data_IF_138648216272
#
_entry.id   IF_138648216272
#
_cell.length_a   1.000
_cell.length_b   1.000
_cell.length_c   1.000
_cell.angle_alpha   90.00
_cell.angle_beta   90.00
_cell.angle_gamma   90.00
#
_symmetry.space_group_name_H-M   'P 1'
#
loop_
_entity.id
_entity.type
_entity.pdbx_description
1 polymer ?
#
# COMPACT_ATOMS: atom_id res chain seq x y z
N UNK A 1 24.66 -2.75 16.99
CA UNK A 1 23.98 -3.95 15.74
C UNK A 1 23.60 -3.93 14.44
N UNK A 2 23.10 -2.92 14.12
CA UNK A 2 23.11 -2.45 12.70
C UNK A 2 23.59 -2.05 11.86
N UNK A 3 25.16 -1.34 12.46
CA UNK A 3 26.14 -1.31 11.73
C UNK A 3 26.88 -2.17 11.44
N UNK A 4 27.05 -3.18 12.21
CA UNK A 4 28.07 -4.47 12.23
C UNK A 4 26.77 -5.38 10.86
N UNK A 5 25.95 -5.38 11.04
CA UNK A 5 24.71 -5.83 9.74
C UNK A 5 25.03 -5.30 8.30
N UNK A 6 25.06 -4.10 8.40
CA UNK A 6 25.23 -3.29 7.15
C UNK A 6 26.53 -3.68 6.04
N UNK A 7 27.66 -3.75 7.52
CA UNK A 7 28.80 -4.14 7.13
C UNK A 7 29.06 -5.56 6.73
N UNK A 8 28.82 -6.63 7.36
CA UNK A 8 28.17 -7.57 6.90
C UNK A 8 27.79 -8.18 5.16
N UNK A 9 26.56 -6.83 4.86
CA UNK A 9 25.89 -7.18 3.73
C UNK A 9 26.75 -6.50 2.48
N UNK A 10 27.57 -5.73 2.96
CA UNK A 10 28.77 -4.92 2.12
C UNK A 10 30.15 -5.92 1.91
N UNK A 11 30.86 -6.97 2.60
CA UNK A 11 31.43 -7.62 2.73
C UNK A 11 30.74 -8.60 1.66
N UNK A 12 29.59 -9.35 1.79
CA UNK A 12 28.88 -10.40 1.55
C UNK A 12 27.55 -9.69 0.38
N UNK A 13 27.89 -9.24 -0.48
CA UNK A 13 26.68 -8.74 -1.36
C UNK A 13 25.45 -10.09 -2.17
N UNK A 14 26.37 -10.96 -2.03
CA UNK A 14 25.43 -12.01 -2.31
C UNK A 14 24.79 -12.75 -1.36
N UNK A 15 24.94 -12.37 -0.46
CA UNK A 15 23.81 -12.71 0.94
C UNK A 15 22.53 -12.79 1.28
N UNK A 16 21.74 -13.09 0.60
CA UNK A 16 19.96 -11.97 0.98
C UNK A 16 19.78 -12.53 2.39
N UNK A 17 20.49 -13.36 3.09
CA UNK A 17 20.41 -13.89 4.36
C UNK A 17 20.85 -12.40 5.57
N UNK A 18 21.83 -11.89 4.73
CA UNK A 18 22.46 -10.66 5.77
C UNK A 18 21.37 -9.29 5.84
N UNK A 19 20.85 -9.28 3.89
CA UNK A 19 19.71 -8.18 3.94
C UNK A 19 18.39 -8.46 4.22
N UNK A 20 18.41 -9.92 4.67
CA UNK A 20 16.87 -10.46 5.55
C UNK A 20 17.05 -9.69 7.10
N UNK A 21 18.25 -10.02 7.68
CA UNK A 21 18.50 -9.57 8.92
C UNK A 21 18.57 -8.28 9.33
N UNK A 22 19.08 -7.54 8.04
CA UNK A 22 19.18 -5.96 8.18
C UNK A 22 17.77 -5.66 7.72
N UNK A 23 16.56 -6.15 7.42
CA UNK A 23 15.30 -5.78 6.99
C UNK A 23 14.82 -5.62 8.43
N UNK A 24 15.16 -6.84 9.25
CA UNK A 24 14.69 -7.51 10.44
C UNK A 24 14.81 -6.34 11.34
N UNK A 25 15.78 -5.86 11.56
CA UNK A 25 16.84 -4.60 12.49
C UNK A 25 15.72 -3.74 12.36
N UNK A 26 15.91 -3.19 10.96
CA UNK A 26 15.44 -1.86 10.89
C UNK A 26 13.68 -1.98 10.66
N UNK A 27 13.21 -2.83 10.67
CA UNK A 27 11.63 -3.26 10.55
C UNK A 27 11.38 -3.48 12.21
N UNK A 28 11.88 -3.79 13.31
CA UNK A 28 11.77 -4.87 14.42
C UNK A 28 12.05 -3.78 15.79
N UNK A 29 13.29 -3.19 15.42
CA UNK A 29 14.68 -2.76 16.28
C UNK A 29 14.28 -1.28 16.56
N UNK A 30 14.02 -0.78 15.17
CA UNK A 30 14.02 1.07 14.66
C UNK A 30 13.07 1.74 14.07
N UNK A 31 12.34 0.63 14.01
CA UNK A 31 10.84 0.67 13.26
C UNK A 31 10.85 1.80 11.55
N UNK A 32 12.02 1.75 11.41
CA UNK A 32 12.35 2.59 10.22
C UNK A 32 11.34 1.32 8.80
N UNK A 33 10.69 1.70 8.00
CA UNK A 33 9.61 0.86 7.56
C UNK A 33 10.29 1.27 6.15
N UNK A 34 11.00 2.15 6.23
CA UNK A 34 11.60 2.57 4.59
C UNK A 34 12.78 2.28 4.37
N UNK A 35 13.52 2.06 5.10
CA UNK A 35 14.93 1.47 5.29
C UNK A 35 14.68 -0.31 5.34
N UNK A 36 13.90 -0.71 6.24
CA UNK A 36 13.45 -2.28 5.97
C UNK A 36 12.98 -2.44 4.83
N UNK A 37 11.72 -2.21 4.08
CA UNK A 37 11.53 -2.40 3.07
C UNK A 37 12.52 -2.74 1.39
N UNK A 38 13.65 -1.38 1.92
CA UNK A 38 14.48 -1.56 0.79
C UNK A 38 15.35 -2.27 1.49
N UNK A 39 15.61 -2.72 2.11
CA UNK A 39 16.34 -3.84 2.58
C UNK A 39 16.25 -5.50 2.03
N UNK A 40 14.78 -5.72 2.36
CA UNK A 40 14.16 -7.10 1.91
C UNK A 40 14.03 -7.02 0.29
N UNK A 41 13.87 -5.49 -0.38
CA UNK A 41 13.29 -5.55 -1.88
C UNK A 41 15.34 -5.81 -2.60
N UNK A 42 15.92 -5.16 -1.73
CA UNK A 42 17.32 -5.40 -2.42
C UNK A 42 18.02 -7.06 -2.44
N UNK A 43 17.43 -7.66 -1.26
CA UNK A 43 17.90 -8.82 -0.90
C UNK A 43 16.73 -10.02 -1.39
N UNK A 44 15.84 -9.58 -1.74
CA UNK A 44 15.06 -10.08 -2.89
C UNK A 44 15.34 -10.33 -4.76
N UNK A 45 16.80 -9.66 -4.77
CA UNK A 45 16.61 -10.05 -6.56
C UNK A 45 18.39 -10.36 -6.18
N UNK A 46 18.82 -11.16 -5.43
CA UNK A 46 20.05 -11.51 -4.83
C UNK A 46 19.25 -12.93 -5.30
N UNK A 47 20.03 -13.77 -6.21
CA UNK A 47 19.95 -15.38 -6.69
C UNK A 47 19.50 -16.14 -5.84
N UNK A 48 18.66 -16.96 -5.91
CA UNK A 48 18.01 -17.83 -4.98
C UNK A 48 17.51 -17.17 -3.55
N UNK A 49 17.17 -16.15 -3.83
CA UNK A 49 16.32 -15.39 -2.66
C UNK A 49 14.80 -15.64 -2.43
N UNK A 50 14.63 -16.19 -1.72
CA UNK A 50 13.09 -16.75 -1.30
C UNK A 50 11.93 -15.86 -1.43
N UNK A 51 10.92 -15.88 -2.73
CA UNK A 51 9.98 -15.09 -2.82
C UNK A 51 9.17 -14.30 -1.80
N UNK A 52 9.18 -15.01 -0.62
CA UNK A 52 8.49 -13.91 0.52
C UNK A 52 9.36 -12.97 1.29
N UNK A 53 10.58 -12.69 0.71
CA UNK A 53 11.43 -11.77 0.55
C UNK A 53 10.94 -10.18 -0.02
N UNK A 54 10.51 -10.49 -1.23
CA UNK A 54 9.64 -9.27 -2.01
C UNK A 54 8.38 -8.76 -1.18
N UNK A 55 7.86 -10.42 -0.95
CA UNK A 55 6.04 -9.82 -0.39
C UNK A 55 6.70 -9.07 1.05
N UNK A 56 7.21 -9.27 1.91
CA UNK A 56 7.69 -8.78 2.78
C UNK A 56 8.12 -7.12 3.02
N UNK A 57 9.32 -7.13 1.57
CA UNK A 57 9.29 -5.41 1.17
C UNK A 57 8.08 -4.69 1.03
N UNK A 58 7.25 -5.33 0.08
CA UNK A 58 6.01 -4.71 -0.23
C UNK A 58 4.74 -4.48 1.25
N UNK A 59 4.81 -5.41 2.20
CA UNK A 59 4.03 -4.88 3.39
C UNK A 59 4.32 -4.24 3.88
N UNK A 60 6.06 -4.14 4.19
CA UNK A 60 6.71 -3.23 4.84
C UNK A 60 6.56 -1.63 4.36
N UNK A 61 6.90 -1.70 3.05
CA UNK A 61 6.39 -0.18 2.86
C UNK A 61 4.96 0.18 2.94
N UNK A 62 3.93 -0.83 2.97
CA UNK A 62 2.24 -0.30 3.50
C UNK A 62 2.58 0.09 4.60
N UNK A 63 3.43 -0.99 5.52
CA UNK A 63 2.96 -0.28 6.99
C UNK A 63 3.71 1.00 7.67
N UNK A 64 4.92 1.42 6.63
CA UNK A 64 5.36 3.13 6.17
C UNK A 64 4.68 3.61 5.86
N UNK A 65 3.40 3.16 5.30
CA UNK A 65 2.54 4.33 4.78
C UNK A 65 3.10 4.54 2.95
N UNK A 66 4.00 4.16 2.61
CA UNK A 66 4.61 3.81 1.24
C UNK A 66 4.07 3.23 0.20
N UNK A 67 2.54 3.59 0.15
CA UNK A 67 1.70 2.83 -0.87
C UNK A 67 1.86 2.75 -2.13
N UNK A 68 2.23 3.86 -2.74
CA UNK A 68 3.18 3.92 -4.05
C UNK A 68 4.46 2.82 -4.63
N UNK A 69 5.43 2.66 -3.47
CA UNK A 69 6.32 1.52 -3.39
C UNK A 69 6.07 0.39 -3.33
N UNK A 70 5.10 -0.02 -2.39
CA UNK A 70 3.98 -0.91 -2.01
C UNK A 70 3.38 -1.37 -3.52
N UNK A 71 2.64 -0.48 -3.91
CA UNK A 71 1.94 -1.39 -5.01
C UNK A 71 2.72 -1.28 -6.25
N UNK A 72 3.64 -0.75 -6.48
CA UNK A 72 4.88 -1.18 -7.98
C UNK A 72 5.55 -2.30 -7.60
N UNK A 73 6.09 -2.90 -6.22
CA UNK A 73 6.48 -4.36 -5.74
C UNK A 73 5.55 -5.26 -6.26
N UNK A 74 4.22 -5.08 -5.50
CA UNK A 74 3.27 -5.87 -5.44
C UNK A 74 2.70 -5.99 -7.05
N UNK A 75 2.66 -5.02 -7.99
CA UNK A 75 2.79 -5.05 -9.49
C UNK A 75 3.37 -6.15 -10.14
N UNK A 76 4.61 -5.91 -9.97
CA UNK A 76 5.78 -6.56 -10.29
C UNK A 76 6.09 -8.28 -9.95
N UNK A 77 5.41 -8.41 -8.48
CA UNK A 77 5.16 -10.00 -7.88
C UNK A 77 4.02 -10.31 -8.91
N UNK A 78 2.93 -9.50 -8.20
CA UNK A 78 2.08 -10.17 -9.38
C UNK A 78 2.28 -10.54 -11.01
N UNK A 79 3.14 -9.53 -12.05
CA UNK A 79 3.07 -9.99 -13.17
C UNK A 79 4.20 -11.53 -13.17
N UNK A 80 5.17 -10.97 -12.52
CA UNK A 80 6.24 -12.01 -12.68
C UNK A 80 6.28 -13.36 -11.88
N UNK A 81 5.37 -13.72 -10.96
CA UNK A 81 4.74 -14.99 -10.30
C UNK A 81 4.19 -16.13 -11.41
N UNK A 82 5.09 -17.17 -10.88
CA UNK A 82 3.58 -18.36 -11.84
C UNK A 82 2.84 -19.03 -10.49
N UNK A 83 3.13 -19.04 -9.28
CA UNK A 83 2.66 -19.49 -8.14
C UNK A 83 1.41 -18.82 -7.79
N UNK A 84 0.51 -19.44 -8.20
CA UNK A 84 -1.09 -19.00 -8.01
C UNK A 84 -1.70 -18.48 -7.10
N UNK A 85 -0.55 -19.16 -5.40
CA UNK A 85 -1.13 -18.66 -4.16
C UNK A 85 -0.50 -16.92 -4.04
N UNK A 86 0.93 -17.05 -4.25
CA UNK A 86 1.51 -15.47 -4.24
C UNK A 86 1.15 -14.55 -5.32
N UNK A 87 0.25 -14.58 -6.57
CA UNK A 87 -0.71 -14.29 -7.44
C UNK A 87 -1.81 -14.06 -7.01
N UNK A 88 -2.09 -14.49 -5.83
CA UNK A 88 -3.72 -14.34 -5.75
C UNK A 88 -3.54 -13.52 -4.46
N UNK A 89 -2.81 -13.68 -3.64
CA UNK A 89 -2.00 -13.00 -2.35
C UNK A 89 -1.63 -11.64 -2.66
N UNK A 90 -0.68 -11.47 -3.95
CA UNK A 90 -0.48 -9.48 -4.98
C UNK A 90 -2.01 -9.20 -5.01
N UNK A 91 -2.76 -9.80 -5.71
CA UNK A 91 -3.89 -9.15 -6.39
C UNK A 91 -4.93 -8.52 -5.53
N UNK A 92 -4.89 -9.33 -4.14
CA UNK A 92 -5.62 -9.16 -2.76
C UNK A 92 -5.21 -7.82 -2.25
N UNK A 93 -3.91 -7.43 -2.17
CA UNK A 93 -3.03 -6.27 -2.14
C UNK A 93 -3.08 -5.05 -2.78
N UNK A 94 -2.93 -5.35 -4.19
CA UNK A 94 -3.31 -4.48 -5.08
C UNK A 94 -4.57 -3.49 -5.11
N UNK A 95 -5.85 -4.27 -5.06
CA UNK A 95 -6.99 -4.26 -4.86
C UNK A 95 -7.17 -3.44 -3.69
N UNK A 96 -6.70 -3.79 -2.57
CA UNK A 96 -6.65 -3.02 -1.66
C UNK A 96 -6.06 -1.42 -1.67
N UNK A 97 -5.10 -1.59 -2.23
CA UNK A 97 -4.06 -0.13 -2.14
C UNK A 97 -4.59 0.60 -3.54
N UNK A 98 -5.22 0.16 -4.73
CA UNK A 98 -6.64 0.59 -5.45
C UNK A 98 -7.36 1.35 -4.86
N UNK A 99 -8.16 0.85 -4.03
CA UNK A 99 -9.11 1.16 -3.10
C UNK A 99 -8.97 2.36 -2.29
N UNK A 100 -7.39 2.13 -1.68
CA UNK A 100 -6.96 3.50 -0.72
C UNK A 100 -7.03 4.56 -1.92
N UNK A 101 -6.55 4.51 -3.36
CA UNK A 101 -6.13 5.53 -4.04
C UNK A 101 -7.27 6.28 -4.20
N UNK A 102 -8.49 5.16 -4.86
CA UNK A 102 -9.48 5.82 -4.96
C UNK A 102 -10.31 6.88 -3.83
N UNK A 103 -10.31 6.32 -2.60
CA UNK A 103 -10.93 6.97 -1.75
C UNK A 103 -10.48 8.18 -1.06
N UNK A 104 -8.79 8.38 -1.30
CA UNK A 104 -8.31 9.46 -1.18
C UNK A 104 -8.44 10.85 -2.20
N UNK A 105 -8.99 10.66 -3.58
CA UNK A 105 -8.74 11.18 -4.62
C UNK A 105 -10.90 11.41 -4.60
N UNK A 106 -11.17 10.34 -4.33
CA UNK A 106 -12.51 10.74 -3.66
C UNK A 106 -12.78 12.21 -2.26
N UNK A 107 -11.75 11.67 -1.78
CA UNK A 107 -11.74 12.73 0.07
C UNK A 107 -11.67 14.02 -1.14
N UNK A 108 -11.06 14.30 -1.96
CA UNK A 108 -10.12 15.79 -2.54
C UNK A 108 -11.14 16.25 -3.08
N UNK A 109 -12.00 15.67 -4.07
CA UNK A 109 -13.34 15.78 -4.80
C UNK A 109 -14.29 16.11 -3.68
N UNK A 110 -14.62 15.78 -2.89
CA UNK A 110 -15.27 16.07 -1.82
C UNK A 110 -15.29 17.31 -1.19
N UNK A 111 -13.71 17.54 -0.74
CA UNK A 111 -13.87 18.98 -0.16
C UNK A 111 -13.62 19.94 -1.22
N UNK A 112 -13.62 19.59 -2.52
CA UNK A 112 -13.84 20.81 -3.40
C UNK A 112 -14.93 20.64 -3.61
N UNK A 113 -15.84 20.25 -3.45
CA UNK A 113 -17.23 20.11 -3.72
C UNK A 113 -18.12 21.20 -1.90
N UNK A 114 -17.46 20.58 -1.27
CA UNK A 114 -17.42 21.72 0.12
C UNK A 114 -17.00 23.02 0.14
N UNK A 115 -15.98 23.10 -0.70
CA UNK A 115 -15.50 24.36 -0.51
C UNK A 115 -16.04 24.79 -1.46
N UNK A 116 -16.83 24.54 -2.74
CA UNK A 116 -17.98 25.24 -3.80
C UNK A 116 -19.31 25.93 -3.12
N UNK A 117 -19.92 24.23 -2.29
CA UNK A 117 -21.27 24.68 -1.73
C UNK A 117 -22.07 24.61 -0.49
N UNK A 118 -20.13 24.42 0.77
CA UNK A 118 -20.30 25.18 1.93
C UNK A 118 -20.66 24.00 2.37
N UNK A 119 -21.15 22.72 1.91
CA UNK A 119 -21.42 21.57 2.84
C UNK A 119 -21.04 20.42 1.80
N UNK A 120 -20.58 18.97 2.37
CA UNK A 120 -19.93 17.73 1.61
C UNK A 120 -21.28 17.09 1.14
N UNK A 121 -20.77 16.73 -0.31
CA UNK A 121 -21.63 15.65 -1.23
C UNK A 121 -22.39 14.95 -0.69
N UNK A 122 -23.77 14.22 -0.20
CA UNK A 122 -24.53 13.70 -0.16
C UNK A 122 -24.11 12.15 -0.72
N UNK A 123 -23.46 11.80 -1.78
CA UNK A 123 -23.57 10.92 -2.66
C UNK A 123 -22.05 11.01 -3.95
N UNK A 124 -22.35 9.94 -4.13
CA UNK A 124 -21.23 9.78 -5.47
C UNK A 124 -21.75 10.54 -7.12
N UNK A 125 -23.36 10.51 -7.08
CA UNK A 125 -23.99 10.71 -7.77
C UNK A 125 -23.93 12.53 -8.00
N UNK A 126 -24.21 12.81 -6.82
CA UNK A 126 -24.17 14.50 -6.78
C UNK A 126 -23.01 15.11 -7.17
N UNK A 127 -21.98 14.60 -6.73
CA UNK A 127 -20.16 15.06 -7.48
C UNK A 127 -20.20 14.88 -8.53
N UNK A 128 -20.91 13.55 -9.60
CA UNK A 128 -20.89 13.48 -11.12
C UNK A 128 -22.05 14.62 -11.20
N UNK A 129 -23.08 15.37 -10.90
CA UNK A 129 -23.87 15.80 -11.68
C UNK A 129 -23.28 17.43 -11.53
N UNK A 130 -22.87 17.37 -10.79
CA UNK A 130 -21.87 18.81 -10.89
C UNK A 130 -20.39 18.87 -11.43
N UNK A 131 -20.04 17.45 -12.29
CA UNK A 131 -18.91 17.92 -13.31
C UNK A 131 -17.60 17.05 -12.37
N UNK A 132 -18.13 16.90 -11.26
CA UNK A 132 -16.54 16.27 -10.62
C UNK A 132 -16.14 15.33 -11.01
N UNK A 133 -17.25 14.23 -11.04
CA UNK A 133 -16.99 13.01 -11.42
C UNK A 133 -17.22 13.02 -13.04
N UNK A 134 -16.69 12.01 -13.75
CA UNK A 134 -16.96 11.43 -15.22
C UNK A 134 -17.94 10.43 -15.45
N UNK A 135 -18.43 9.65 -14.13
CA UNK A 135 -19.25 8.77 -13.76
C UNK A 135 -19.15 8.08 -12.63
N UNK A 136 -20.01 7.41 -11.83
CA UNK A 136 -20.02 6.36 -10.47
C UNK A 136 -18.92 5.92 -10.66
N UNK A 137 -17.58 5.98 -9.79
CA UNK A 137 -16.69 4.65 -9.27
C UNK A 137 -17.05 3.93 -8.45
N UNK A 138 -16.22 2.86 -8.72
CA UNK A 138 -16.89 1.27 -8.07
C UNK A 138 -15.17 1.07 -8.04
N UNK A 139 -15.34 0.39 -6.35
CA UNK A 139 -14.04 -0.30 -6.08
C UNK A 139 -13.56 -1.32 -6.91
N UNK A 140 -12.36 -1.82 -6.99
CA UNK A 140 -11.84 -3.14 -7.83
C UNK A 140 -12.58 -4.36 -7.34
N UNK A 141 -13.67 -4.71 -6.66
CA UNK A 141 -14.34 -5.49 -6.54
C UNK A 141 -15.96 -5.30 -7.14
N UNK A 142 -16.08 -3.97 -7.75
CA UNK A 142 -17.23 -3.48 -8.70
C UNK A 142 -17.98 -2.93 -7.64
N UNK A 143 -17.75 -2.94 -6.27
CA UNK A 143 -19.19 -1.94 -5.53
C UNK A 143 -18.81 -0.53 -5.44
N UNK A 144 -19.82 0.27 -5.40
CA UNK A 144 -19.87 1.93 -4.97
C UNK A 144 -19.05 2.25 -4.13
N UNK A 145 -18.38 3.28 -4.03
CA UNK A 145 -17.98 4.21 -3.01
C UNK A 145 -19.20 4.92 -2.51
N UNK A 146 -18.99 5.20 -0.98
CA UNK A 146 -20.19 5.84 -0.07
C UNK A 146 -19.42 6.91 0.53
N UNK A 147 -20.10 8.12 0.96
CA UNK A 147 -20.27 9.08 1.86
C UNK A 147 -20.07 8.42 2.92
N UNK A 148 -19.19 8.99 4.32
CA UNK A 148 -19.61 8.88 5.52
C UNK A 148 -19.97 10.33 6.24
N UNK A 149 -20.03 10.55 7.41
CA UNK A 149 -20.89 11.52 8.34
C UNK A 149 -20.07 12.60 7.75
N UNK A 150 -18.91 12.15 7.74
CA UNK A 150 -17.56 13.15 8.05
C UNK A 150 -17.43 13.91 6.61
N UNK A 151 -17.80 13.26 5.82
CA UNK A 151 -17.83 13.52 4.43
C UNK A 151 -16.42 12.93 3.74
N UNK A 152 -15.48 11.80 4.45
CA UNK A 152 -15.18 11.20 3.86
C UNK A 152 -15.43 9.70 2.57
N UNK A 153 -14.67 9.41 1.74
CA UNK A 153 -14.99 8.37 0.83
C UNK A 153 -14.78 7.09 1.80
N UNK A 154 -16.08 5.97 1.86
CA UNK A 154 -16.03 5.18 2.01
C UNK A 154 -15.92 3.65 1.25
N UNK A 155 -15.47 2.26 1.17
CA UNK A 155 -16.48 1.20 0.80
C UNK A 155 -17.42 0.99 1.35
N UNK A 156 -18.59 0.27 0.21
CA UNK A 156 -19.68 0.04 0.43
C UNK A 156 -19.40 -1.38 1.83
N UNK A 157 -20.39 -1.12 2.39
CA UNK A 157 -19.80 -2.33 3.82
C UNK A 157 -19.72 -3.89 2.98
N UNK A 158 -20.76 -4.15 1.94
CA UNK A 158 -20.89 -5.27 1.52
C UNK A 158 -19.33 -5.40 0.45
N UNK A 159 -18.54 -5.20 0.72
CA UNK A 159 -17.34 -4.71 -0.42
C UNK A 159 -16.46 -5.65 0.57
N UNK A 160 -15.63 -6.46 -0.35
CA UNK A 160 -14.42 -7.58 0.50
C UNK A 160 -13.45 -7.13 0.71
N UNK A 161 -13.43 -5.61 0.13
CA UNK A 161 -12.00 -5.16 0.16
C UNK A 161 -11.69 -4.36 1.37
N UNK A 162 -10.53 -4.97 2.03
CA UNK A 162 -10.05 -4.15 3.29
C UNK A 162 -9.37 -2.89 3.07
N UNK A 163 -9.19 -2.04 3.40
CA UNK A 163 -7.95 -0.96 3.04
C UNK A 163 -7.09 -0.87 3.94
N UNK A 164 -5.75 -0.71 3.71
CA UNK A 164 -4.83 -1.18 4.63
C UNK A 164 -4.76 0.79 5.57
N UNK A 165 -4.31 -0.37 7.01
CA UNK A 165 -3.85 0.81 8.04
C UNK A 165 -3.27 1.33 8.03
N UNK A 166 -3.15 2.83 7.99
CA UNK A 166 -2.01 3.58 7.91
C UNK A 166 -1.64 3.00 9.44
N UNK A 167 -0.37 3.16 9.50
CA UNK A 167 0.84 3.01 10.80
C UNK A 167 0.39 4.21 11.68
N UNK A 168 0.04 4.24 12.97
CA UNK A 168 0.53 5.51 13.62
C UNK A 168 1.71 5.71 13.83
N UNK A 169 1.98 6.87 13.06
CA UNK A 169 3.63 7.73 13.23
C UNK A 169 4.02 7.49 14.84
N UNK A 170 5.38 6.84 14.64
CA UNK A 170 5.71 6.86 16.20
C UNK A 170 5.32 8.68 16.50
N UNK A 171 5.20 8.75 17.69
CA UNK A 171 4.94 10.26 18.69
C UNK A 171 6.73 10.77 18.11
N UNK A 172 6.61 11.94 18.04
CA UNK A 172 8.23 12.56 17.75
C UNK A 172 8.19 12.95 19.35
#
# INVERSE_FOLDING_TARGET
MVELVKRGVEANPNSWELSSDLGFLYYWHLKDYEKASAAYLQGSKIPNAPTWMKMMAAQVAEKGNSFSNSLAIWTELYDSTEDAKVKKNALVHLQSLRALQDTLELDKLAQQYHQQNGRYPASMKELYEHGLLQGIPRDPAGFPYTFGSDGKAELDPNSPIILPKPSESPAQ
#
